data_IF_182924840880
#
_entry.id   IF_182924840880
#
_cell.length_a   1.000
_cell.length_b   1.000
_cell.length_c   1.000
_cell.angle_alpha   90.00
_cell.angle_beta   90.00
_cell.angle_gamma   90.00
#
_symmetry.space_group_name_H-M   'P 1'
#
loop_
_entity.id
_entity.type
_entity.pdbx_description
1 polymer ?
#
# COMPACT_ATOMS: atom_id res chain seq x y z
N UNK A 1 27.27 17.49 -9.08
CA UNK A 1 26.91 16.51 -10.40
C UNK A 1 26.43 17.95 -11.35
N UNK A 2 27.04 18.11 -12.84
CA UNK A 2 26.48 18.87 -14.18
C UNK A 2 25.59 17.82 -15.15
N UNK A 3 24.57 18.10 -15.32
CA UNK A 3 23.70 16.81 -16.06
C UNK A 3 23.18 17.60 -17.62
N UNK A 4 23.70 16.92 -18.66
CA UNK A 4 22.72 17.87 -19.89
C UNK A 4 21.66 16.96 -20.07
N UNK A 5 20.42 17.76 -19.98
CA UNK A 5 19.69 17.33 -20.20
C UNK A 5 19.19 17.11 -21.77
N UNK A 6 19.19 16.31 -22.71
CA UNK A 6 18.38 17.18 -24.34
C UNK A 6 17.07 16.76 -24.26
N UNK A 7 16.69 17.53 -25.31
CA UNK A 7 15.05 17.53 -25.28
C UNK A 7 14.05 18.30 -24.43
N UNK A 8 15.05 19.44 -23.48
CA UNK A 8 14.27 19.49 -22.61
C UNK A 8 14.42 21.35 -22.27
N UNK A 9 13.26 21.98 -22.49
CA UNK A 9 13.81 23.40 -22.28
C UNK A 9 13.97 23.60 -21.09
N UNK A 10 14.85 24.76 -20.78
CA UNK A 10 14.93 25.23 -19.64
C UNK A 10 13.50 26.22 -18.58
N UNK A 11 12.69 26.80 -19.41
CA UNK A 11 11.60 26.93 -18.99
C UNK A 11 10.23 25.66 -18.35
N UNK A 12 10.95 24.71 -18.99
CA UNK A 12 10.19 23.31 -18.14
C UNK A 12 10.55 22.89 -16.80
N UNK A 13 11.78 22.97 -16.49
CA UNK A 13 12.78 22.82 -15.20
C UNK A 13 12.17 23.62 -14.27
N UNK A 14 11.83 23.25 -13.38
CA UNK A 14 11.50 24.07 -11.97
C UNK A 14 12.75 23.78 -10.70
N UNK A 15 13.12 24.69 -9.76
CA UNK A 15 14.05 23.88 -9.10
C UNK A 15 13.07 23.23 -8.12
N UNK A 16 13.69 21.88 -7.20
CA UNK A 16 13.58 20.80 -6.97
C UNK A 16 12.20 19.90 -7.55
N UNK A 17 13.05 19.93 -8.79
CA UNK A 17 12.77 18.27 -9.81
C UNK A 17 13.53 17.44 -9.80
N UNK A 18 13.68 16.68 -9.33
CA UNK A 18 13.83 15.10 -9.20
C UNK A 18 14.21 14.72 -10.86
N UNK A 19 15.42 14.41 -11.07
CA UNK A 19 16.44 13.69 -12.37
C UNK A 19 16.31 11.79 -11.32
N UNK A 20 15.71 11.55 -11.95
CA UNK A 20 15.56 9.88 -11.65
C UNK A 20 15.90 8.67 -12.99
N UNK A 21 16.58 7.84 -12.69
CA UNK A 21 16.78 6.82 -13.47
C UNK A 21 15.35 5.64 -13.72
N UNK A 22 15.40 4.44 -14.54
CA UNK A 22 14.53 3.79 -15.01
C UNK A 22 13.43 3.66 -14.26
N UNK A 23 13.69 3.54 -12.84
CA UNK A 23 12.38 3.54 -11.44
C UNK A 23 11.85 4.49 -11.06
N UNK A 24 10.27 4.71 -11.52
CA UNK A 24 9.69 5.80 -11.42
C UNK A 24 9.78 6.28 -9.87
N UNK A 25 9.13 6.85 -9.28
CA UNK A 25 8.72 7.63 -8.25
C UNK A 25 7.39 8.32 -8.31
N UNK A 26 7.00 8.13 -6.97
CA UNK A 26 5.57 8.26 -6.79
C UNK A 26 5.17 9.57 -6.16
N UNK A 27 4.25 10.60 -6.85
CA UNK A 27 4.09 11.75 -6.29
C UNK A 27 3.18 11.72 -5.47
N UNK A 28 2.94 12.59 -4.10
CA UNK A 28 1.84 11.90 -3.19
C UNK A 28 1.64 13.58 -2.55
N UNK A 29 0.05 13.36 -2.08
CA UNK A 29 -0.41 14.56 -1.62
C UNK A 29 -0.51 14.11 -0.11
N UNK A 30 -0.41 13.27 0.18
CA UNK A 30 -0.48 13.19 1.84
C UNK A 30 0.89 12.09 2.48
N UNK A 31 1.73 12.78 3.30
CA UNK A 31 2.87 12.17 3.47
C UNK A 31 2.98 11.63 5.06
N UNK A 32 3.27 10.44 5.36
CA UNK A 32 2.86 10.74 7.05
C UNK A 32 4.84 10.52 7.66
N UNK A 33 5.00 11.47 8.74
CA UNK A 33 6.51 11.73 8.99
C UNK A 33 6.43 11.53 10.25
N UNK A 34 7.54 11.50 11.21
CA UNK A 34 8.09 11.85 12.79
C UNK A 34 8.23 13.02 12.60
N UNK A 35 8.15 14.22 13.33
CA UNK A 35 8.25 15.59 13.67
C UNK A 35 8.96 15.81 14.94
N UNK A 36 10.29 16.76 15.22
CA UNK A 36 10.53 17.66 16.22
C UNK A 36 10.39 18.84 15.74
N UNK A 37 10.03 19.34 17.22
CA UNK A 37 9.59 20.74 17.02
C UNK A 37 11.60 21.17 17.51
N UNK A 38 11.91 22.32 17.39
CA UNK A 38 12.95 22.90 17.86
C UNK A 38 13.17 23.48 19.67
N UNK A 39 13.66 22.62 20.16
CA UNK A 39 13.40 23.34 22.22
C UNK A 39 13.63 24.72 22.14
N UNK A 40 13.93 25.68 21.41
CA UNK A 40 14.44 27.17 21.57
C UNK A 40 13.24 27.78 21.32
N UNK A 41 12.03 27.23 21.05
CA UNK A 41 10.74 27.74 20.16
C UNK A 41 10.14 28.20 21.81
N UNK A 42 10.38 28.78 22.56
CA UNK A 42 9.83 29.02 23.79
C UNK A 42 8.55 29.33 24.83
N UNK A 43 7.51 29.79 23.41
CA UNK A 43 6.97 30.86 23.05
C UNK A 43 5.82 29.76 21.86
N UNK A 44 5.56 28.89 21.60
CA UNK A 44 5.52 28.73 19.95
C UNK A 44 5.19 27.19 20.37
N UNK A 45 3.55 26.82 20.20
CA UNK A 45 3.26 25.59 19.80
C UNK A 45 2.68 25.12 18.57
N UNK A 46 2.99 24.24 18.24
CA UNK A 46 2.36 23.66 16.38
C UNK A 46 1.37 23.64 16.80
N UNK A 47 0.06 24.05 16.38
CA UNK A 47 -1.34 23.72 16.29
C UNK A 47 -1.90 22.49 15.22
N UNK A 48 -2.98 21.81 15.54
CA UNK A 48 -3.07 21.10 14.81
C UNK A 48 -3.77 22.06 13.05
N UNK A 49 -3.56 21.03 12.29
CA UNK A 49 -4.12 22.16 10.93
C UNK A 49 -3.29 23.22 10.90
N UNK A 50 -2.31 23.57 11.24
CA UNK A 50 -1.31 24.96 10.86
C UNK A 50 -0.69 24.50 9.72
N UNK A 51 -0.40 25.56 8.70
CA UNK A 51 0.09 25.98 7.34
C UNK A 51 1.79 26.21 7.68
N UNK A 52 2.66 25.41 6.84
CA UNK A 52 4.29 25.61 6.90
C UNK A 52 4.56 25.66 5.56
N UNK A 53 5.74 26.34 5.60
CA UNK A 53 6.43 25.36 4.87
C UNK A 53 6.93 24.69 4.77
N UNK A 54 7.37 23.61 3.68
CA UNK A 54 7.65 22.14 4.09
C UNK A 54 9.24 22.00 2.84
N UNK A 55 10.20 22.00 3.26
CA UNK A 55 11.40 21.96 2.51
C UNK A 55 11.82 20.84 2.46
N UNK A 56 11.91 19.55 1.06
CA UNK A 56 12.51 18.75 1.16
C UNK A 56 13.62 18.94 -0.03
N UNK A 57 15.03 18.17 0.61
CA UNK A 57 15.72 18.93 -0.92
C UNK A 57 15.88 20.78 -1.25
N UNK A 58 15.91 21.14 -2.27
CA UNK A 58 15.60 21.71 -3.28
C UNK A 58 14.14 22.45 -3.40
N UNK A 59 13.11 21.21 -2.84
CA UNK A 59 11.92 21.80 -3.01
C UNK A 59 11.32 22.45 -1.77
N UNK A 60 10.48 23.64 -1.93
CA UNK A 60 9.85 24.42 -1.28
C UNK A 60 8.42 24.39 -1.25
N UNK A 61 7.48 23.52 -0.58
CA UNK A 61 5.92 23.77 -0.96
C UNK A 61 5.34 23.94 0.31
N UNK A 62 4.18 24.68 0.41
CA UNK A 62 3.24 24.83 1.74
C UNK A 62 2.60 23.12 2.24
N UNK A 63 2.55 23.35 3.14
CA UNK A 63 1.99 21.79 3.72
C UNK A 63 1.14 21.78 4.87
N UNK A 64 -0.24 21.58 5.18
CA UNK A 64 -0.70 21.26 5.92
C UNK A 64 -0.75 20.44 7.16
N UNK A 65 -0.40 20.48 8.28
CA UNK A 65 -0.22 19.26 9.17
C UNK A 65 -1.05 19.27 10.03
N UNK A 66 -1.20 17.67 10.38
CA UNK A 66 -2.18 16.49 10.74
C UNK A 66 -1.44 16.46 12.10
N UNK A 67 -1.82 16.64 13.10
CA UNK A 67 -0.85 16.34 14.21
C UNK A 67 -1.83 14.79 14.88
N UNK A 68 -0.66 13.79 15.69
CA UNK A 68 -1.57 12.42 16.17
C UNK A 68 -1.78 13.02 17.50
N UNK A 69 -3.36 13.17 17.69
CA UNK A 69 -4.26 12.79 19.00
C UNK A 69 -4.02 13.87 20.17
N UNK A 70 -2.88 15.13 19.69
CA UNK A 70 -2.51 15.79 20.49
C UNK A 70 -2.89 17.28 19.66
N UNK A 71 -3.40 18.11 20.58
CA UNK A 71 -4.00 19.81 20.05
C UNK A 71 -2.70 19.97 19.72
N UNK A 72 -1.84 20.10 20.00
CA UNK A 72 -0.43 21.18 19.64
C UNK A 72 0.69 20.20 20.55
N UNK A 73 1.91 20.45 19.59
CA UNK A 73 3.60 20.02 20.14
C UNK A 73 3.77 21.13 20.37
N UNK A 74 4.63 20.46 21.76
CA UNK A 74 5.46 21.98 22.05
C UNK A 74 6.88 21.67 22.10
N UNK A 75 7.63 22.96 21.95
CA UNK A 75 9.57 22.59 21.95
C UNK A 75 9.93 21.65 22.49
N UNK A 76 10.72 21.12 21.75
CA UNK A 76 11.11 19.92 22.09
C UNK A 76 10.41 18.47 21.68
N UNK A 77 9.67 18.43 21.43
CA UNK A 77 8.79 17.63 21.63
C UNK A 77 8.74 16.69 19.78
N UNK A 78 8.71 15.41 19.83
CA UNK A 78 8.88 14.27 19.46
C UNK A 78 7.47 13.66 18.68
N UNK A 79 6.92 13.63 17.57
CA UNK A 79 5.85 12.30 17.35
C UNK A 79 5.75 12.47 16.17
N UNK A 80 4.53 11.89 15.55
CA UNK A 80 3.79 11.64 14.00
C UNK A 80 3.00 12.59 14.06
N UNK A 81 2.83 12.83 12.41
CA UNK A 81 2.02 13.98 11.74
C UNK A 81 1.60 13.42 10.37
N UNK A 82 0.64 13.82 9.76
CA UNK A 82 1.06 13.93 8.63
C UNK A 82 0.71 15.27 7.91
N UNK A 83 1.55 15.26 6.50
CA UNK A 83 1.66 16.16 5.90
C UNK A 83 1.03 16.17 4.72
N UNK A 84 -0.27 17.39 4.48
CA UNK A 84 -1.28 17.15 3.34
C UNK A 84 -0.23 18.46 2.60
N UNK A 85 -0.40 18.15 0.86
CA UNK A 85 -0.13 19.21 0.11
C UNK A 85 -1.08 19.55 -0.94
N UNK A 86 -1.22 20.83 -1.36
CA UNK A 86 -2.35 20.78 -2.64
C UNK A 86 -1.67 20.38 -3.62
N UNK A 87 -0.35 20.19 -3.86
CA UNK A 87 0.10 19.74 -5.13
C UNK A 87 1.09 18.28 -4.70
N UNK A 88 0.94 17.33 -5.66
CA UNK A 88 1.70 16.27 -5.17
C UNK A 88 3.18 16.10 -5.27
N UNK A 89 3.60 15.81 -3.88
CA UNK A 89 5.75 15.86 -3.89
C UNK A 89 5.85 14.76 -3.92
N UNK A 90 6.62 14.23 -4.63
CA UNK A 90 7.63 12.68 -4.86
C UNK A 90 8.38 13.42 -3.55
N UNK A 91 8.94 12.04 -3.12
CA UNK A 91 10.04 12.25 -1.56
C UNK A 91 9.97 10.94 -1.51
N UNK A 92 11.24 10.72 -0.77
CA UNK A 92 11.92 9.11 -0.67
C UNK A 92 11.26 8.89 1.14
N UNK A 93 11.23 7.72 1.73
CA UNK A 93 11.57 6.90 2.80
C UNK A 93 12.50 7.18 3.12
N UNK A 94 12.70 7.77 4.83
CA UNK A 94 13.94 8.59 5.34
C UNK A 94 14.26 9.38 5.01
N UNK A 95 13.86 10.31 4.04
CA UNK A 95 14.26 11.94 3.89
C UNK A 95 13.96 12.38 5.18
N UNK A 96 14.91 13.13 5.41
CA UNK A 96 14.80 14.65 6.31
C UNK A 96 14.23 15.92 5.72
N UNK A 97 13.42 16.60 6.48
CA UNK A 97 12.90 17.50 5.64
C UNK A 97 12.86 18.78 7.02
N UNK A 98 13.02 19.85 6.93
CA UNK A 98 12.46 20.98 7.34
C UNK A 98 11.21 21.90 7.58
N UNK A 99 10.59 22.07 8.67
CA UNK A 99 9.44 22.76 8.74
C UNK A 99 9.47 24.22 8.83
N UNK A 100 9.33 24.83 8.17
CA UNK A 100 9.29 27.08 8.62
C UNK A 100 7.64 27.50 8.85
N UNK A 101 7.67 28.52 9.63
CA UNK A 101 6.52 28.91 9.23
C UNK A 101 6.57 30.08 8.59
N UNK A 102 5.11 30.70 7.96
CA UNK A 102 5.06 31.80 6.51
C UNK A 102 5.69 33.27 7.04
N UNK A 103 5.09 33.12 8.12
CA UNK A 103 5.31 34.98 8.65
C UNK A 103 5.12 35.27 10.35
N UNK A 104 6.55 35.59 10.71
CA UNK A 104 7.71 36.12 10.33
C UNK A 104 8.26 34.47 9.96
N UNK A 105 8.97 34.72 9.02
CA UNK A 105 9.88 33.68 8.49
C UNK A 105 10.79 32.79 9.49
N UNK A 106 10.33 31.86 9.61
CA UNK A 106 10.77 30.73 11.07
C UNK A 106 10.71 29.80 11.02
N UNK A 107 12.26 28.79 11.21
CA UNK A 107 12.34 27.67 11.41
C UNK A 107 11.96 27.22 12.57
N UNK A 108 10.89 25.94 12.65
CA UNK A 108 10.49 25.41 13.83
C UNK A 108 10.63 24.57 14.09
N UNK A 109 10.97 23.53 13.27
CA UNK A 109 11.37 22.52 13.35
C UNK A 109 12.03 21.36 12.03
N UNK A 110 11.84 19.87 12.10
CA UNK A 110 12.31 19.38 11.16
C UNK A 110 11.68 17.84 11.09
N UNK A 111 11.94 16.67 10.78
CA UNK A 111 12.04 15.11 10.85
C UNK A 111 12.47 14.32 9.53
N UNK A 112 11.65 13.37 9.58
CA UNK A 112 11.94 12.41 8.65
C UNK A 112 10.72 11.60 7.93
N UNK A 113 10.76 11.77 7.05
CA UNK A 113 9.89 10.79 6.04
C UNK A 113 9.49 8.94 6.36
N UNK A 114 8.15 8.75 6.65
CA UNK A 114 7.94 7.52 7.46
C UNK A 114 7.06 7.28 6.62
N UNK A 115 6.20 7.63 5.89
CA UNK A 115 5.79 6.89 4.41
C UNK A 115 5.33 7.92 3.82
N UNK A 116 6.02 7.77 2.40
CA UNK A 116 6.03 8.77 1.37
C UNK A 116 5.11 8.72 0.47
N UNK A 117 4.11 8.11 0.49
CA UNK A 117 2.90 7.73 -0.34
C UNK A 117 1.89 7.17 0.71
N UNK A 118 1.63 7.92 2.00
CA UNK A 118 -0.06 7.72 2.88
C UNK A 118 -0.95 8.13 2.21
N UNK A 119 -1.39 7.19 2.71
CA UNK A 119 -3.09 7.47 2.34
C UNK A 119 -3.97 8.86 3.48
N UNK A 120 -5.08 9.02 2.91
CA UNK A 120 -5.09 10.15 3.96
C UNK A 120 -6.37 9.61 4.99
N UNK A 121 -5.89 10.10 6.45
CA UNK A 121 -6.16 8.77 7.42
C UNK A 121 -6.71 10.18 8.60
N UNK A 122 -7.13 9.57 9.82
CA UNK A 122 -7.09 10.53 11.06
C UNK A 122 -6.47 9.65 12.25
N UNK A 123 -6.00 9.94 12.74
CA UNK A 123 -5.27 10.09 14.10
C UNK A 123 -6.47 8.88 15.35
N UNK A 124 -7.18 9.40 14.65
CA UNK A 124 -8.27 8.43 15.73
C UNK A 124 -8.00 7.34 15.83
N UNK A 125 -7.27 6.53 14.56
CA UNK A 125 -7.51 5.25 14.00
C UNK A 125 -5.62 4.55 15.22
N UNK A 126 -6.40 4.00 15.67
CA UNK A 126 -5.40 3.60 16.57
C UNK A 126 -4.45 2.80 15.72
N UNK A 127 -4.34 1.92 14.61
CA UNK A 127 -3.77 0.79 13.68
C UNK A 127 -3.04 1.81 13.18
N UNK A 128 -2.83 3.08 13.05
CA UNK A 128 -2.30 4.27 12.14
C UNK A 128 -1.01 4.16 13.11
N UNK A 129 -1.38 4.67 14.57
CA UNK A 129 -0.12 4.72 15.55
C UNK A 129 1.14 3.40 15.10
N UNK A 130 0.65 2.53 15.23
CA UNK A 130 1.12 0.87 15.38
C UNK A 130 2.04 0.80 14.03
N UNK A 131 1.15 1.34 13.03
CA UNK A 131 2.30 0.99 11.40
C UNK A 131 3.17 1.93 11.45
N UNK A 132 3.05 3.17 11.66
CA UNK A 132 4.02 4.36 11.95
C UNK A 132 5.20 3.96 13.02
N UNK A 133 4.75 3.44 13.96
CA UNK A 133 5.86 2.81 15.09
C UNK A 133 6.83 2.04 14.33
N UNK A 134 6.16 0.70 13.75
CA UNK A 134 6.62 -0.67 12.58
C UNK A 134 7.65 0.24 11.87
N UNK A 135 7.86 1.25 11.37
CA UNK A 135 8.52 1.94 10.23
C UNK A 135 9.23 3.01 10.36
N UNK A 136 9.45 3.69 11.93
CA UNK A 136 10.24 4.42 12.28
C UNK A 136 11.71 3.90 12.29
N UNK A 137 11.54 2.79 12.44
CA UNK A 137 13.12 1.90 12.62
C UNK A 137 13.85 1.25 11.60
N UNK A 138 12.98 1.89 10.12
CA UNK A 138 13.25 1.45 8.65
C UNK A 138 13.60 -0.22 8.56
N UNK A 139 13.67 -0.74 9.84
CA UNK A 139 13.30 -2.60 9.59
C UNK A 139 12.91 -2.78 8.14
N UNK A 140 13.87 -3.66 6.86
CA UNK A 140 13.00 -3.95 5.55
C UNK A 140 11.98 -4.48 5.63
N UNK A 141 11.93 -5.85 6.53
CA UNK A 141 10.88 -6.82 6.88
C UNK A 141 9.50 -6.12 7.40
N UNK A 142 9.47 -5.02 8.16
CA UNK A 142 8.65 -4.29 8.71
C UNK A 142 8.25 -3.44 7.72
N UNK A 143 8.84 -2.64 7.00
CA UNK A 143 8.58 -2.10 5.84
C UNK A 143 7.65 -3.09 4.61
N UNK A 144 8.24 -3.71 4.67
CA UNK A 144 7.42 -4.93 3.16
C UNK A 144 6.10 -5.26 3.88
N UNK A 145 6.24 -6.05 4.98
CA UNK A 145 4.69 -6.06 5.32
C UNK A 145 4.04 -5.48 6.03
N UNK A 146 4.35 -3.40 6.02
CA UNK A 146 3.13 -2.41 6.65
C UNK A 146 3.07 -2.29 5.26
N UNK A 147 3.56 -1.81 3.90
CA UNK A 147 3.09 -1.56 2.80
C UNK A 147 2.42 -2.12 2.22
N UNK A 148 2.49 -3.75 2.23
CA UNK A 148 1.66 -4.82 1.90
C UNK A 148 0.50 -4.44 2.46
N UNK A 149 0.04 -4.36 3.73
CA UNK A 149 -1.31 -4.29 4.55
C UNK A 149 -2.15 -2.90 4.40
N UNK A 150 -1.21 -1.80 3.90
CA UNK A 150 -1.69 -0.70 3.67
C UNK A 150 -3.00 -0.40 2.27
N UNK A 151 -1.91 -1.12 1.19
CA UNK A 151 -2.20 -1.24 -0.12
C UNK A 151 -2.93 -2.63 -0.41
N UNK A 152 -2.92 -3.88 0.15
CA UNK A 152 -3.65 -4.83 0.43
C UNK A 152 -3.17 -5.79 -0.73
N UNK A 153 -3.28 -5.28 -1.98
CA UNK A 153 -2.17 -5.93 -3.20
C UNK A 153 -1.39 -4.46 -3.81
N UNK A 154 -0.24 -5.15 -3.95
CA UNK A 154 0.80 -4.35 -4.91
C UNK A 154 1.15 -4.83 -6.09
N UNK A 155 1.98 -4.53 -7.10
CA UNK A 155 2.47 -4.78 -8.38
C UNK A 155 4.17 -4.81 -7.37
N UNK A 156 4.62 -5.98 -7.91
CA UNK A 156 5.92 -6.96 -7.53
C UNK A 156 7.04 -5.37 -7.27
N UNK A 157 6.93 -4.47 -9.11
CA UNK A 157 7.89 -3.85 -9.25
C UNK A 157 7.45 -2.03 -8.88
N UNK A 158 6.52 -1.90 -8.01
CA UNK A 158 6.14 -0.69 -7.42
C UNK A 158 6.29 -1.40 -5.87
N UNK A 159 6.73 -2.37 -4.92
CA UNK A 159 6.61 -2.14 -3.74
C UNK A 159 7.91 -1.38 -3.04
N UNK A 160 7.80 -0.96 -2.16
CA UNK A 160 8.68 0.49 -1.80
C UNK A 160 9.08 1.35 -2.66
N UNK A 161 8.78 1.65 -3.79
CA UNK A 161 9.09 2.75 -5.04
C UNK A 161 9.66 3.61 -4.63
N UNK A 162 9.32 4.46 -3.50
CA UNK A 162 9.91 5.38 -3.32
C UNK A 162 10.90 5.44 -1.60
N UNK A 163 11.50 4.17 -1.97
CA UNK A 163 12.81 4.37 -1.03
C UNK A 163 13.75 3.77 -1.44
N UNK A 164 15.44 3.61 -0.88
CA UNK A 164 16.40 3.58 -1.58
C UNK A 164 16.70 2.41 -1.08
N UNK A 165 16.30 1.82 -1.19
CA UNK A 165 16.72 -0.23 -0.82
C UNK A 165 16.90 -0.82 -2.58
N UNK A 166 17.21 -1.81 -2.98
CA UNK A 166 17.84 -2.33 -3.78
C UNK A 166 16.69 -3.68 -4.17
N UNK A 167 16.43 -3.41 -5.37
CA UNK A 167 15.14 -4.32 -5.72
C UNK A 167 15.44 -5.82 -5.53
N UNK A 168 16.89 -6.02 -5.33
CA UNK A 168 17.49 -7.42 -4.63
C UNK A 168 17.17 -7.77 -3.11
N UNK A 169 17.27 -6.49 -2.29
CA UNK A 169 17.04 -6.76 -1.10
C UNK A 169 15.54 -7.23 -0.67
N UNK A 170 14.65 -5.98 -1.72
CA UNK A 170 12.94 -6.01 -1.51
C UNK A 170 12.79 -7.89 -1.54
N UNK A 171 12.99 -8.27 -3.10
CA UNK A 171 13.17 -9.38 -3.46
C UNK A 171 13.49 -10.20 -2.48
N UNK A 172 14.69 -10.69 -1.93
CA UNK A 172 15.11 -11.44 -0.91
C UNK A 172 14.03 -11.45 0.98
N UNK A 173 13.39 -10.12 1.15
CA UNK A 173 12.44 -9.95 2.10
C UNK A 173 11.44 -11.07 1.57
N UNK A 174 10.98 -10.15 0.42
CA UNK A 174 9.40 -10.79 0.03
C UNK A 174 9.65 -12.34 -0.29
N UNK A 175 10.78 -13.08 -1.04
CA UNK A 175 11.17 -14.66 -0.70
C UNK A 175 10.76 -15.46 0.26
N UNK A 176 11.82 -14.56 1.62
CA UNK A 176 11.35 -15.01 2.78
C UNK A 176 10.28 -15.11 3.68
N UNK A 177 9.56 -13.98 3.31
CA UNK A 177 8.63 -14.06 4.12
C UNK A 177 7.09 -14.63 3.66
N UNK A 178 7.24 -14.77 1.94
CA UNK A 178 6.44 -15.90 1.43
C UNK A 178 6.70 -17.04 1.78
N UNK A 179 7.83 -18.06 2.08
CA UNK A 179 8.25 -19.45 2.78
C UNK A 179 7.94 -19.10 3.91
N UNK A 180 7.43 -18.21 4.81
CA UNK A 180 7.12 -18.23 5.81
C UNK A 180 5.48 -17.56 5.46
N UNK A 181 4.70 -17.86 4.21
CA UNK A 181 3.48 -17.92 4.55
C UNK A 181 3.16 -16.49 5.04
N UNK A 182 3.62 -15.55 4.91
CA UNK A 182 3.47 -13.65 5.83
C UNK A 182 2.74 -13.24 4.23
N UNK A 183 3.70 -13.49 3.08
CA UNK A 183 3.09 -12.78 1.94
C UNK A 183 2.49 -13.66 0.34
N UNK A 184 1.52 -13.52 -0.12
CA UNK A 184 0.92 -14.01 -0.65
C UNK A 184 1.59 -13.61 -2.37
N UNK A 185 2.10 -14.53 -3.00
CA UNK A 185 2.74 -14.25 -4.40
C UNK A 185 2.00 -14.76 -6.18
N UNK A 186 1.04 -13.75 -6.50
CA UNK A 186 1.41 -14.17 -8.21
C UNK A 186 2.59 -13.56 -9.18
N UNK A 187 2.70 -13.80 -10.22
CA UNK A 187 3.43 -13.50 -11.03
C UNK A 187 3.57 -12.10 -10.88
N UNK A 188 2.88 -11.49 -10.98
CA UNK A 188 2.95 -9.42 -10.93
C UNK A 188 2.85 -9.40 -9.47
N UNK A 189 1.72 -9.83 -8.55
CA UNK A 189 1.07 -8.91 -7.24
C UNK A 189 1.97 -9.99 -6.18
N UNK A 190 1.81 -9.15 -5.79
CA UNK A 190 2.37 -9.36 -4.16
C UNK A 190 0.95 -8.81 -3.39
N UNK A 191 0.00 -9.87 -2.15
CA UNK A 191 -0.69 -10.00 -1.76
C UNK A 191 -1.10 -10.00 -0.08
N UNK A 192 -1.58 -8.90 0.66
CA UNK A 192 -1.27 -9.57 1.82
C UNK A 192 -2.04 -10.87 2.44
N UNK A 193 -1.45 -11.42 3.99
CA UNK A 193 -2.39 -12.81 3.85
C UNK A 193 -3.76 -12.32 4.08
N UNK A 194 -3.55 -11.69 5.19
CA UNK A 194 -4.75 -12.25 5.66
C UNK A 194 -5.69 -11.13 4.86
N UNK A 195 -5.98 -10.06 4.26
CA UNK A 195 -6.64 -10.21 2.98
C UNK A 195 -6.90 -11.44 2.37
N UNK A 196 -5.70 -11.98 1.38
CA UNK A 196 -6.23 -13.43 1.12
C UNK A 196 -6.94 -14.29 1.33
N UNK A 197 -6.77 -14.34 3.05
CA UNK A 197 -7.53 -15.55 3.76
C UNK A 197 -9.29 -14.85 3.94
N UNK A 198 -9.68 -13.95 3.76
CA UNK A 198 -10.57 -13.25 3.80
C UNK A 198 -11.31 -13.30 1.98
N UNK A 199 -10.71 -13.37 1.26
CA UNK A 199 -10.99 -13.39 -0.23
C UNK A 199 -10.98 -15.12 -0.83
N UNK A 200 -10.30 -15.75 -0.10
CA UNK A 200 -10.90 -17.21 0.49
C UNK A 200 -12.30 -17.84 1.14
N UNK A 201 -12.40 -17.00 1.99
CA UNK A 201 -13.30 -17.54 2.89
C UNK A 201 -15.02 -16.95 2.15
N UNK A 202 -14.45 -15.55 2.28
CA UNK A 202 -15.51 -14.61 0.71
C UNK A 202 -16.30 -15.55 -0.19
N UNK A 203 -15.31 -16.25 -1.14
CA UNK A 203 -15.37 -17.09 -1.81
C UNK A 203 -16.08 -18.30 -2.18
N UNK A 204 -15.83 -18.90 -1.30
CA UNK A 204 -16.04 -20.11 -1.01
C UNK A 204 -17.72 -19.96 -0.05
N UNK A 205 -18.44 -18.53 0.80
CA UNK A 205 -19.44 -18.43 1.31
C UNK A 205 -20.14 -18.19 0.40
N UNK A 206 -19.51 -17.45 -0.57
CA UNK A 206 -20.76 -16.95 -2.08
C UNK A 206 -20.71 -18.04 -2.88
N UNK A 207 -20.25 -19.57 -3.07
CA UNK A 207 -19.75 -20.44 -3.81
C UNK A 207 -21.58 -21.45 -2.91
N UNK A 208 -21.42 -21.74 -1.59
CA UNK A 208 -21.93 -22.41 -1.08
C UNK A 208 -23.48 -21.51 -0.98
N UNK A 209 -23.62 -20.53 -1.33
CA UNK A 209 -25.17 -19.11 -1.46
C UNK A 209 -25.57 -19.68 -2.59
N UNK A 210 -24.61 -19.93 -3.37
CA UNK A 210 -25.62 -20.16 -5.01
C UNK A 210 -25.94 -21.29 -5.18
N UNK A 211 -25.30 -22.27 -4.10
CA UNK A 211 -25.82 -23.64 -4.26
C UNK A 211 -27.05 -24.21 -2.94
N UNK A 212 -27.37 -23.13 -2.36
CA UNK A 212 -28.97 -22.58 -1.47
C UNK A 212 -29.77 -22.29 -2.35
N UNK A 213 -29.48 -21.20 -3.53
CA UNK A 213 -30.16 -20.75 -4.22
C UNK A 213 -30.73 -21.56 -5.47
N UNK A 214 -29.61 -22.28 -5.75
CA UNK A 214 -29.94 -23.16 -7.00
C UNK A 214 -28.99 -24.70 -6.84
N UNK A 215 -30.19 -25.43 -5.69
CA UNK A 215 -29.91 -27.04 -5.33
C UNK A 215 -29.20 -28.03 -6.54
N UNK A 216 -29.78 -27.96 -7.82
CA UNK A 216 -30.26 -28.85 -8.41
C UNK A 216 -28.96 -28.44 -9.40
N UNK A 217 -27.92 -27.01 -9.36
CA UNK A 217 -27.00 -26.89 -10.39
C UNK A 217 -25.93 -27.84 -9.77
N UNK A 218 -24.98 -28.30 -10.58
CA UNK A 218 -23.61 -29.05 -10.50
C UNK A 218 -22.34 -28.11 -10.38
N UNK A 219 -22.58 -27.14 -10.60
CA UNK A 219 -21.19 -26.00 -10.71
C UNK A 219 -21.92 -24.71 -11.35
N UNK A 220 -21.06 -23.73 -11.31
CA UNK A 220 -21.84 -22.24 -11.52
C UNK A 220 -20.27 -21.92 -12.69
N UNK A 221 -20.97 -21.06 -13.78
CA UNK A 221 -20.14 -20.27 -14.18
C UNK A 221 -18.92 -19.47 -13.68
N UNK A 222 -17.50 -19.63 -13.74
CA UNK A 222 -16.59 -18.88 -13.26
C UNK A 222 -16.92 -17.10 -13.25
N UNK A 223 -17.53 -16.84 -14.87
CA UNK A 223 -17.22 -15.45 -14.99
C UNK A 223 -18.34 -14.69 -13.83
N UNK A 224 -19.34 -15.19 -13.66
CA UNK A 224 -20.15 -15.43 -12.19
C UNK A 224 -19.76 -14.99 -10.90
N UNK A 225 -18.70 -15.49 -10.86
CA UNK A 225 -17.91 -15.30 -9.84
C UNK A 225 -16.83 -13.95 -9.74
N UNK A 226 -16.98 -14.05 -10.79
CA UNK A 226 -15.60 -12.66 -11.29
C UNK A 226 -16.29 -11.27 -11.15
N UNK A 227 -17.62 -11.18 -11.90
CA UNK A 227 -18.43 -10.09 -11.23
C UNK A 227 -18.78 -9.84 -9.81
N UNK A 228 -18.99 -10.81 -8.97
CA UNK A 228 -18.87 -10.81 -7.09
C UNK A 228 -17.58 -10.03 -6.78
N UNK A 229 -16.29 -10.55 -7.72
CA UNK A 229 -14.83 -9.81 -7.23
C UNK A 229 -14.13 -8.92 -8.11
N UNK A 230 -15.41 -7.74 -8.47
CA UNK A 230 -14.75 -6.93 -9.44
C UNK A 230 -13.67 -6.33 -8.87
N UNK A 231 -13.62 -5.97 -7.53
CA UNK A 231 -12.42 -5.55 -7.19
C UNK A 231 -11.10 -6.04 -7.49
N UNK A 232 -10.92 -7.53 -7.55
CA UNK A 232 -9.55 -8.31 -7.77
C UNK A 232 -9.43 -7.93 -8.89
N UNK A 233 -8.18 -7.51 -9.63
CA UNK A 233 -7.44 -7.76 -10.68
C UNK A 233 -7.86 -9.45 -11.06
N UNK A 234 -7.82 -9.49 -12.74
CA UNK A 234 -7.96 -10.91 -13.24
C UNK A 234 -7.23 -11.36 -13.13
N UNK A 235 -5.94 -11.37 -13.46
CA UNK A 235 -4.74 -12.37 -12.49
C UNK A 235 -4.90 -12.60 -11.23
N UNK A 236 -5.10 -11.98 -10.45
CA UNK A 236 -5.31 -12.10 -9.05
C UNK A 236 -6.09 -12.98 -8.58
N UNK A 237 -7.91 -12.84 -9.18
CA UNK A 237 -8.46 -14.10 -8.81
C UNK A 237 -8.87 -15.38 -9.56
N UNK A 238 -7.88 -15.07 -10.44
CA UNK A 238 -7.33 -16.83 -11.37
C UNK A 238 -6.35 -17.61 -10.66
N UNK A 239 -5.81 -16.64 -9.85
CA UNK A 239 -5.12 -17.26 -8.58
C UNK A 239 -5.36 -17.41 -7.55
N UNK A 240 -6.77 -16.79 -7.28
CA UNK A 240 -7.82 -17.32 -5.91
C UNK A 240 -8.33 -18.54 -6.42
N UNK A 241 -8.85 -18.79 -7.65
CA UNK A 241 -9.11 -19.90 -7.87
C UNK A 241 -8.57 -21.23 -8.25
N UNK A 242 -7.19 -20.77 -8.48
CA UNK A 242 -6.51 -22.52 -8.61
C UNK A 242 -5.88 -22.20 -7.15
N UNK A 243 -5.81 -21.66 -6.18
CA UNK A 243 -5.39 -21.30 -5.02
C UNK A 243 -6.36 -22.39 -4.03
N UNK A 244 -7.65 -22.47 -4.69
CA UNK A 244 -8.93 -23.50 -4.10
C UNK A 244 -8.81 -24.39 -4.61
N UNK A 245 -8.40 -24.66 -5.60
CA UNK A 245 -8.16 -25.82 -6.69
C UNK A 245 -7.39 -26.64 -6.23
N UNK A 246 -6.21 -26.21 -5.59
CA UNK A 246 -5.06 -27.24 -4.91
C UNK A 246 -4.85 -27.28 -3.62
N UNK A 247 -6.18 -26.75 -2.81
CA UNK A 247 -6.71 -26.89 -1.53
C UNK A 247 -7.87 -28.22 -1.87
N UNK A 248 -8.11 -28.48 -2.77
CA UNK A 248 -8.90 -29.76 -2.86
C UNK A 248 -10.35 -29.18 -2.62
N UNK A 249 -10.79 -28.29 -2.34
CA UNK A 249 -12.08 -27.34 -1.83
C UNK A 249 -12.82 -27.20 -3.31
N UNK A 250 -12.76 -27.28 -4.08
CA UNK A 250 -13.47 -26.48 -5.86
C UNK A 250 -12.41 -27.15 -6.97
N UNK A 251 -13.29 -27.43 -8.27
CA UNK A 251 -13.00 -28.23 -9.15
C UNK A 251 -13.38 -26.66 -10.46
N UNK A 252 -12.59 -27.02 -11.18
CA UNK A 252 -12.87 -26.29 -12.40
C UNK A 252 -13.00 -26.94 -13.76
N UNK A 253 -14.14 -27.31 -14.25
CA UNK A 253 -14.24 -27.88 -15.87
C UNK A 253 -15.13 -26.87 -17.01
N UNK A 254 -14.40 -26.86 -17.95
CA UNK A 254 -15.02 -25.92 -19.11
C UNK A 254 -15.69 -24.41 -18.55
N UNK A 255 -15.10 -23.98 -18.06
CA UNK A 255 -15.25 -22.30 -17.10
C UNK A 255 -16.58 -22.94 -16.21
N UNK A 256 -16.57 -23.78 -15.96
CA UNK A 256 -17.93 -24.14 -14.66
C UNK A 256 -16.95 -24.33 -13.23
N UNK A 257 -16.97 -23.84 -12.32
CA UNK A 257 -16.59 -23.91 -10.86
C UNK A 257 -17.59 -24.76 -10.06
N UNK A 258 -17.10 -25.90 -9.60
CA UNK A 258 -17.84 -26.61 -8.28
C UNK A 258 -17.45 -27.10 -6.93
N UNK A 259 -17.81 -27.22 -6.48
CA UNK A 259 -17.49 -28.27 -5.10
C UNK A 259 -17.58 -29.36 -5.11
N UNK A 260 -16.02 -30.19 -4.88
CA UNK A 260 -15.45 -30.94 -4.40
C UNK A 260 -16.22 -32.33 -4.00
N UNK A 261 -17.28 -31.75 -2.60
CA UNK A 261 -17.80 -32.06 -1.72
C UNK A 261 -19.34 -32.64 -2.59
N UNK A 262 -19.21 -31.85 -3.23
CA UNK A 262 -20.88 -32.05 -4.15
C UNK A 262 -20.69 -32.82 -6.05
N UNK A 263 -18.98 -33.27 -5.57
CA UNK A 263 -19.19 -34.31 -7.13
C UNK A 263 -20.81 -34.46 -8.00
N UNK A 264 -20.44 -34.15 -9.18
CA UNK A 264 -21.28 -34.61 -9.91
C UNK A 264 -21.40 -36.13 -9.72
N UNK A 265 -22.65 -36.89 -9.28
CA UNK A 265 -22.19 -38.32 -9.64
C UNK A 265 -22.50 -38.21 -10.97
N UNK A 266 -21.85 -38.65 -11.80
CA UNK A 266 -21.55 -39.01 -13.43
C UNK A 266 -22.77 -40.56 -13.31
N UNK A 267 -23.79 -40.04 -13.55
CA UNK A 267 -24.26 -41.20 -13.57
C UNK A 267 -24.04 -42.35 -14.75
N UNK A 268 -23.62 -43.08 -14.48
CA UNK A 268 -23.34 -44.06 -15.15
C UNK A 268 -24.17 -45.22 -15.37
N UNK A 269 -25.03 -44.47 -16.49
CA UNK A 269 -26.15 -44.65 -17.64
C UNK A 269 -25.89 -43.78 -19.09
N UNK A 270 -24.66 -44.19 -19.79
CA UNK A 270 -25.03 -43.86 -21.10
C UNK A 270 -23.78 -45.25 -21.57
N UNK A 271 -23.78 -46.20 -21.23
CA UNK A 271 -23.13 -47.47 -21.44
C UNK A 271 -24.55 -48.30 -21.50
N UNK A 272 -24.94 -49.57 -23.18
CA UNK A 272 -25.69 -49.60 -23.54
C UNK A 272 -27.12 -49.09 -24.70
N UNK A 273 -26.45 -48.54 -25.58
CA UNK A 273 -26.89 -48.74 -26.32
C UNK A 273 -26.94 -49.53 -27.06
N UNK A 274 -27.04 -50.98 -27.41
CA UNK A 274 -26.80 -51.82 -28.36
C UNK A 274 -27.28 -51.26 -29.63
#
# INVERSE_FOLDING_TARGET
VALNLVGMEKNELHRGDIVFGIKQIKASKNIDVQIQLLPQLKKYSLTNRSELFFFNGTKEILAKVILNQKKYFEPGEIGFAQLRFKEPLAAYLGDRFILRIPSPPKTIGGGLIVDPSAHKHHFKDKDILHFLQKRIKFDLRELVLTELKKNIFIEKDNLLINSNYADSEIREVVESSKKEGEIITTNSWLIDKNYWQEQKTKFMNRLTQEYELYPLQTGFPSNKFQSYFYYLKPEIFNYLIDSLINTDKIGLKKGIIFLLSRKPNISRYLELHI
#
